data_IF_557261005148
#
_entry.id   IF_557261005148
#
_cell.length_a   1.000
_cell.length_b   1.000
_cell.length_c   1.000
_cell.angle_alpha   90.00
_cell.angle_beta   90.00
_cell.angle_gamma   90.00
#
_symmetry.space_group_name_H-M   'P 1'
#
loop_
_entity.id
_entity.type
_entity.pdbx_description
1 polymer ?
#
# COMPACT_ATOMS: atom_id res chain seq x y z
N UNK A 1 9.28 -5.75 -10.69
CA UNK A 1 8.44 -3.90 -11.25
C UNK A 1 8.47 -3.29 -10.49
N UNK A 2 8.20 -1.88 -11.06
CA UNK A 2 8.04 -0.96 -10.37
C UNK A 2 6.15 -0.42 -9.96
N UNK A 3 6.32 -0.13 -8.52
CA UNK A 3 4.83 0.59 -8.32
C UNK A 3 5.41 1.56 -7.58
N UNK A 4 3.70 2.65 -7.22
CA UNK A 4 3.48 3.24 -6.11
C UNK A 4 2.90 3.63 -5.29
N UNK A 5 3.39 4.40 -4.15
CA UNK A 5 2.06 4.30 -3.25
C UNK A 5 2.49 5.37 -2.41
N UNK A 6 1.17 6.63 -2.71
CA UNK A 6 0.99 7.36 -1.83
C UNK A 6 0.50 7.10 -0.63
N UNK A 7 0.95 8.16 0.55
CA UNK A 7 0.77 8.11 2.13
C UNK A 7 1.10 9.05 2.69
N UNK A 8 0.69 9.24 4.09
CA UNK A 8 0.86 10.66 4.67
C UNK A 8 2.71 11.17 5.56
N UNK A 9 2.90 11.42 5.98
CA UNK A 9 3.96 12.09 6.38
C UNK A 9 4.45 10.88 7.60
N UNK A 10 3.07 10.87 8.53
CA UNK A 10 2.90 10.12 9.82
C UNK A 10 3.06 8.62 9.53
N UNK A 11 2.51 7.95 8.82
CA UNK A 11 2.30 6.49 7.56
C UNK A 11 3.83 6.30 7.55
N UNK A 12 4.62 7.01 7.02
CA UNK A 12 5.86 6.90 5.99
C UNK A 12 7.02 6.67 7.25
N UNK A 13 6.48 7.47 8.73
CA UNK A 13 7.46 7.59 9.67
C UNK A 13 7.37 6.34 10.67
N UNK A 14 5.93 5.60 10.25
CA UNK A 14 5.81 4.36 11.57
C UNK A 14 5.97 3.17 10.31
N UNK A 15 5.95 3.44 8.40
CA UNK A 15 6.90 2.64 8.05
C UNK A 15 8.52 2.44 8.60
N UNK A 16 8.83 3.51 8.60
CA UNK A 16 10.39 3.08 8.88
C UNK A 16 10.94 2.71 9.91
N UNK A 17 9.58 3.03 10.97
CA UNK A 17 10.12 2.10 12.56
C UNK A 17 9.66 0.96 12.70
N UNK A 18 8.54 0.62 11.72
CA UNK A 18 8.58 -0.92 11.45
C UNK A 18 9.07 -1.89 10.70
N UNK A 19 9.98 -0.77 9.63
CA UNK A 19 10.82 -1.96 8.58
C UNK A 19 9.74 -2.60 7.77
N UNK A 20 8.34 -1.78 7.59
CA UNK A 20 8.00 -2.69 6.60
C UNK A 20 6.40 -1.88 6.20
N UNK A 21 5.95 -2.31 5.10
CA UNK A 21 5.00 -1.44 4.35
C UNK A 21 3.70 -2.72 4.47
N UNK A 22 3.11 -2.47 5.40
CA UNK A 22 1.70 -3.55 5.00
C UNK A 22 0.52 -2.60 5.50
N UNK A 23 -0.07 -2.23 4.77
CA UNK A 23 -1.92 -1.42 4.99
C UNK A 23 -2.61 -2.48 5.81
N UNK A 24 -3.53 -1.41 5.98
CA UNK A 24 -4.67 -2.43 7.04
C UNK A 24 -6.52 -1.52 6.58
N UNK A 25 -6.99 -2.22 6.46
CA UNK A 25 -8.61 -2.08 6.23
C UNK A 25 -9.77 -2.70 7.24
N UNK A 26 -10.29 -1.56 7.34
CA UNK A 26 -11.16 -1.66 8.51
C UNK A 26 -12.97 -1.28 8.19
N UNK A 27 -13.74 -1.93 8.69
CA UNK A 27 -15.12 -1.90 8.35
C UNK A 27 -15.69 -0.57 9.47
N UNK A 28 -16.12 0.66 9.05
CA UNK A 28 -16.55 1.63 10.09
C UNK A 28 -18.02 1.74 9.56
N UNK A 29 -18.36 2.58 10.98
CA UNK A 29 -19.96 3.04 10.92
C UNK A 29 -19.97 4.48 10.22
N UNK A 30 -21.52 4.63 10.66
CA UNK A 30 -21.88 5.81 9.60
C UNK A 30 -21.20 7.15 10.21
N UNK A 31 -20.47 6.72 11.52
CA UNK A 31 -19.82 8.01 12.58
C UNK A 31 -18.47 7.64 12.40
N UNK A 32 -17.91 7.01 11.62
CA UNK A 32 -16.43 6.63 11.52
C UNK A 32 -15.81 5.64 12.19
N UNK A 33 -16.51 5.27 13.48
CA UNK A 33 -15.68 4.22 14.27
C UNK A 33 -15.75 2.82 13.97
N UNK A 34 -14.56 2.59 13.93
CA UNK A 34 -14.01 1.10 13.49
C UNK A 34 -14.38 0.15 14.19
N UNK A 35 -15.06 -0.54 13.59
CA UNK A 35 -15.90 -1.79 13.62
C UNK A 35 -14.91 -2.75 13.84
N UNK A 36 -14.22 -3.32 12.76
CA UNK A 36 -13.44 -4.44 12.32
C UNK A 36 -12.56 -4.34 11.68
N UNK A 37 -10.96 -5.20 11.57
CA UNK A 37 -9.92 -5.30 10.94
C UNK A 37 -10.68 -6.48 9.84
N UNK A 38 -10.69 -6.10 8.75
CA UNK A 38 -11.87 -6.79 7.53
C UNK A 38 -9.91 -7.53 7.06
N UNK A 39 -8.85 -7.05 7.30
CA UNK A 39 -7.83 -7.65 6.89
C UNK A 39 -6.59 -6.84 6.34
N UNK A 40 -5.47 -7.51 6.39
CA UNK A 40 -4.79 -6.29 6.42
C UNK A 40 -3.77 -6.37 4.58
N UNK A 41 -3.99 -5.32 3.88
CA UNK A 41 -3.48 -5.57 2.24
C UNK A 41 -2.94 -3.85 2.03
N UNK A 42 -1.97 -3.78 1.06
CA UNK A 42 -2.19 -2.44 0.96
C UNK A 42 -1.95 -2.63 -0.60
N UNK A 43 -2.36 -1.22 -1.21
CA UNK A 43 -2.73 -0.81 -2.75
C UNK A 43 -1.35 -0.20 -3.14
N UNK A 44 -0.69 -1.07 -3.85
CA UNK A 44 0.31 -0.47 -4.91
C UNK A 44 -0.42 -0.01 -6.33
N UNK A 45 0.11 1.49 -6.28
CA UNK A 45 -0.58 2.02 -8.08
C UNK A 45 0.64 1.44 -8.76
N UNK A 46 0.31 1.39 -10.34
CA UNK A 46 0.91 0.80 -11.40
C UNK A 46 1.57 2.71 -11.98
N UNK A 47 0.71 3.54 -11.76
CA UNK A 47 0.83 4.87 -12.56
C UNK A 47 0.84 5.88 -11.09
N UNK A 48 1.88 6.68 -10.88
CA UNK A 48 2.40 7.21 -10.08
C UNK A 48 1.67 8.67 -9.42
N UNK A 49 0.58 9.19 -10.67
CA UNK A 49 -0.49 10.10 -10.65
C UNK A 49 -1.97 9.32 -10.17
N UNK A 50 -1.74 8.03 -10.07
CA UNK A 50 -2.91 7.24 -9.04
C UNK A 50 -2.36 7.41 -7.55
N UNK A 51 -1.42 7.41 -7.58
CA UNK A 51 -0.47 7.23 -5.80
C UNK A 51 -0.99 8.53 -5.21
N UNK A 52 -1.14 10.27 -6.05
CA UNK A 52 -0.47 10.52 -5.57
C UNK A 52 -2.16 11.85 -4.92
N UNK A 53 -3.36 10.55 -4.99
CA UNK A 53 -4.73 10.54 -4.16
C UNK A 53 -4.61 10.04 -2.93
N UNK A 54 -3.51 9.44 -2.70
CA UNK A 54 -3.82 9.08 -1.33
C UNK A 54 -2.90 9.59 -0.13
N UNK A 55 -2.09 10.77 -0.49
CA UNK A 55 -1.10 11.66 0.29
C UNK A 55 -0.06 11.60 -0.39
N UNK A 56 0.77 13.23 0.46
CA UNK A 56 1.51 13.92 -0.41
C UNK A 56 3.04 13.47 -0.22
N UNK A 57 3.18 12.17 0.46
CA UNK A 57 4.66 11.22 0.59
C UNK A 57 4.42 10.28 -0.61
N UNK A 58 5.27 9.91 -1.61
CA UNK A 58 5.34 9.28 -2.58
C UNK A 58 6.17 8.39 -2.32
N UNK A 59 6.27 6.89 -2.64
CA UNK A 59 7.02 6.12 -2.52
C UNK A 59 7.06 5.09 -3.47
N UNK A 60 8.19 4.37 -3.97
CA UNK A 60 8.55 3.91 -5.32
C UNK A 60 8.63 2.75 -4.80
N UNK A 61 8.37 1.76 -5.24
CA UNK A 61 7.87 0.40 -4.50
C UNK A 61 8.57 -0.89 -5.53
N UNK A 62 9.39 -1.48 -5.13
CA UNK A 62 10.08 -2.58 -5.76
C UNK A 62 9.11 -3.92 -5.32
N UNK A 63 8.47 -4.61 -6.25
CA UNK A 63 8.01 -5.83 -6.01
C UNK A 63 7.63 -6.76 -6.91
N UNK A 64 7.75 -8.01 -6.86
CA UNK A 64 6.73 -8.94 -8.03
C UNK A 64 5.62 -9.49 -7.60
N UNK A 65 4.32 -8.90 -7.73
CA UNK A 65 3.05 -9.34 -7.65
C UNK A 65 3.07 -11.23 -8.03
N UNK A 66 3.79 -11.78 -9.12
CA UNK A 66 3.52 -13.30 -9.44
C UNK A 66 4.59 -13.82 -8.61
N UNK A 67 5.26 -13.47 -7.30
CA UNK A 67 5.79 -14.32 -6.70
C UNK A 67 4.75 -14.55 -5.42
N UNK A 68 3.69 -14.73 -5.46
CA UNK A 68 2.40 -14.96 -4.51
C UNK A 68 1.35 -14.67 -5.15
N UNK A 69 1.07 -15.47 -5.95
CA UNK A 69 0.05 -15.29 -6.79
C UNK A 69 -1.39 -15.45 -6.21
N UNK A 70 -1.18 -16.55 -5.39
CA UNK A 70 -2.97 -16.86 -4.34
C UNK A 70 -3.18 -15.92 -3.44
N UNK A 71 -2.31 -14.99 -3.13
CA UNK A 71 -2.36 -13.65 -2.20
C UNK A 71 -2.44 -12.32 -2.71
N UNK A 72 -1.83 -12.10 -4.05
CA UNK A 72 -2.11 -10.86 -4.55
C UNK A 72 -2.68 -10.98 -6.00
N UNK A 73 -3.76 -9.13 -5.78
CA UNK A 73 -4.54 -9.24 -6.89
C UNK A 73 -4.35 -8.18 -7.99
N UNK A 74 -4.12 -8.19 -8.64
CA UNK A 74 -4.96 -6.84 -9.95
C UNK A 74 -6.58 -6.39 -9.65
N UNK A 75 -6.43 -5.23 -9.42
CA UNK A 75 -7.90 -4.34 -9.43
C UNK A 75 -8.07 -4.79 -10.67
N UNK A 76 -9.52 -4.27 -10.96
CA UNK A 76 -10.28 -4.61 -12.09
C UNK A 76 -9.83 -3.34 -12.96
N UNK A 77 -9.53 -3.14 -14.43
CA UNK A 77 -8.82 -2.02 -15.03
C UNK A 77 -7.10 -2.35 -15.04
N UNK A 78 -6.22 -3.39 -13.78
CA UNK A 78 -4.78 -3.46 -13.99
C UNK A 78 -4.10 -1.94 -13.69
N UNK A 79 -4.91 -1.55 -12.89
CA UNK A 79 -4.25 -0.41 -12.23
C UNK A 79 -3.91 -0.14 -10.87
N UNK A 80 -3.69 -0.88 -10.28
CA UNK A 80 -3.78 -1.32 -8.59
C UNK A 80 -2.95 -2.80 -8.47
N UNK A 81 -2.43 -3.37 -7.58
CA UNK A 81 -2.18 -4.14 -6.87
C UNK A 81 -2.44 -4.33 -6.00
N UNK A 82 -3.32 -5.35 -4.84
CA UNK A 82 -3.63 -5.88 -3.83
C UNK A 82 -2.32 -6.74 -3.35
N UNK A 83 -1.61 -6.23 -2.18
CA UNK A 83 -0.65 -6.85 -1.98
C UNK A 83 -1.25 -7.29 -0.15
N UNK A 84 -0.95 -8.72 -0.17
CA UNK A 84 -1.12 -9.44 1.59
C UNK A 84 -0.24 -9.77 2.21
N UNK A 85 1.14 -9.15 1.71
CA UNK A 85 1.93 -9.50 2.75
C UNK A 85 2.85 -8.56 2.96
N UNK A 86 3.63 -8.44 3.89
CA UNK A 86 4.52 -7.07 4.27
C UNK A 86 5.74 -6.86 3.61
N UNK A 87 5.61 -5.44 2.97
CA UNK A 87 6.66 -5.37 1.91
C UNK A 87 8.27 -4.86 2.56
N UNK A 88 9.24 -4.99 2.48
CA UNK A 88 10.31 -4.79 3.08
C UNK A 88 10.78 -3.45 2.89
N UNK A 89 11.15 -2.24 3.98
CA UNK A 89 11.68 -1.20 3.59
C UNK A 89 13.10 -1.47 2.44
N UNK A 90 13.46 -1.96 2.80
CA UNK A 90 14.31 -2.66 1.50
C UNK A 90 14.32 -1.83 0.35
N UNK A 91 13.35 -2.68 -0.12
CA UNK A 91 12.31 -2.35 -1.21
C UNK A 91 11.69 -0.75 -2.24
N UNK A 92 12.00 -0.23 -0.78
CA UNK A 92 11.01 1.31 -0.72
C UNK A 92 11.65 2.72 -1.13
N UNK A 93 11.57 3.35 -1.69
CA UNK A 93 12.28 4.66 -2.21
C UNK A 93 11.18 5.58 -1.75
N UNK A 94 11.82 6.69 -1.13
CA UNK A 94 10.72 8.08 -1.46
C UNK A 94 11.36 8.51 -2.55
N UNK A 95 10.30 8.86 -3.58
CA UNK A 95 10.34 9.75 -4.85
C UNK A 95 9.45 11.14 -4.54
N UNK A 96 8.62 11.96 -3.93
CA UNK A 96 8.32 13.22 -3.78
C UNK A 96 7.66 13.62 -2.15
#
# INVERSE_FOLDING_TARGET
>A
MIFYHGTTQENWDKIQEEGVLFGRRYITDTEGNHLKEVGRCTYLAVDIEEAKYYGDVLLLVEYDPMKNKKKNNYVEGGWQVRVYEPIPIDNIKIVG
#
